data_IF_268438079633
#
_entry.id   IF_268438079633
#
_cell.length_a   1.000
_cell.length_b   1.000
_cell.length_c   1.000
_cell.angle_alpha   90.00
_cell.angle_beta   90.00
_cell.angle_gamma   90.00
#
_symmetry.space_group_name_H-M   'P 1'
#
loop_
_entity.id
_entity.type
_entity.pdbx_description
1 polymer ?
#
# COMPACT_ATOMS: atom_id res chain seq x y z
N UNK A 1 -19.91 11.01 -11.47
CA UNK A 1 -20.10 10.52 -13.43
C UNK A 1 -18.56 10.51 -13.54
N UNK A 2 -18.06 9.41 -14.69
CA UNK A 2 -17.03 9.20 -15.20
C UNK A 2 -17.05 9.26 -16.62
N UNK A 3 -16.16 9.76 -17.72
CA UNK A 3 -16.55 9.69 -19.41
C UNK A 3 -15.57 8.48 -19.74
N UNK A 4 -15.51 7.50 -19.90
CA UNK A 4 -14.47 6.68 -20.57
C UNK A 4 -14.65 6.77 -22.12
N UNK A 5 -13.23 7.24 -22.52
CA UNK A 5 -12.69 7.11 -23.72
C UNK A 5 -11.88 6.01 -24.46
N UNK A 6 -11.41 5.25 -23.59
CA UNK A 6 -10.68 3.63 -23.50
C UNK A 6 -11.21 2.45 -22.90
N UNK A 7 -10.91 1.37 -23.07
CA UNK A 7 -11.40 -0.01 -23.07
C UNK A 7 -9.64 -0.67 -23.05
N UNK A 8 -10.02 -1.57 -21.93
CA UNK A 8 -9.29 -2.65 -21.48
C UNK A 8 -9.84 -3.93 -22.37
N UNK A 9 -9.05 -4.40 -23.65
CA UNK A 9 -9.00 -5.88 -23.97
C UNK A 9 -8.47 -7.23 -23.14
N UNK A 10 -9.01 -7.78 -22.42
CA UNK A 10 -9.25 -8.86 -21.84
C UNK A 10 -9.41 -10.05 -22.46
N UNK A 11 -9.34 -11.58 -22.22
CA UNK A 11 -10.18 -12.25 -22.08
C UNK A 11 -11.39 -12.48 -21.84
N UNK A 12 -12.21 -12.78 -22.27
CA UNK A 12 -13.68 -12.64 -22.02
C UNK A 12 -13.96 -13.38 -21.07
N UNK A 13 -13.14 -14.71 -20.37
CA UNK A 13 -13.61 -15.38 -19.04
C UNK A 13 -13.12 -14.37 -17.92
N UNK A 14 -11.73 -13.84 -17.75
CA UNK A 14 -10.94 -12.64 -17.20
C UNK A 14 -12.48 -12.03 -16.28
N UNK A 15 -13.37 -11.26 -17.59
CA UNK A 15 -14.27 -10.47 -17.29
C UNK A 15 -15.55 -11.06 -16.84
N UNK A 16 -15.78 -12.36 -17.36
CA UNK A 16 -17.21 -12.75 -16.50
C UNK A 16 -16.72 -13.36 -15.36
N UNK A 17 -15.45 -13.71 -14.81
CA UNK A 17 -15.42 -13.88 -13.54
C UNK A 17 -15.44 -12.74 -12.29
N UNK A 18 -14.97 -11.17 -12.93
CA UNK A 18 -14.57 -10.15 -12.85
C UNK A 18 -16.11 -10.08 -12.36
N UNK A 19 -17.15 -10.40 -13.52
CA UNK A 19 -18.71 -10.06 -12.98
C UNK A 19 -19.45 -10.52 -12.31
N UNK A 20 -18.33 -11.99 -11.88
CA UNK A 20 -19.66 -12.97 -11.04
C UNK A 20 -19.04 -12.74 -9.91
N UNK A 21 -18.26 -11.85 -9.04
CA UNK A 21 -17.79 -11.99 -7.92
C UNK A 21 -16.64 -13.25 -7.82
N UNK A 22 -16.22 -13.61 -8.94
CA UNK A 22 -15.33 -15.17 -8.84
C UNK A 22 -13.86 -14.23 -8.97
N UNK A 23 -13.75 -13.08 -9.37
CA UNK A 23 -12.14 -12.19 -9.12
C UNK A 23 -12.47 -10.31 -9.00
N UNK A 24 -11.42 -10.75 -8.35
CA UNK A 24 -11.18 -8.61 -7.94
C UNK A 24 -9.36 -8.20 -8.97
N UNK A 25 -9.22 -8.96 -9.49
CA UNK A 25 -7.50 -8.78 -10.27
C UNK A 25 -7.72 -9.59 -11.33
N UNK A 26 -7.10 -9.05 -12.72
CA UNK A 26 -6.52 -9.69 -14.02
C UNK A 26 -5.08 -9.22 -14.23
N UNK A 27 -4.78 -10.14 -14.93
CA UNK A 27 -3.11 -10.57 -15.25
C UNK A 27 -3.22 -9.43 -16.02
N UNK A 28 -2.02 -8.59 -16.57
CA UNK A 28 -1.74 -7.91 -17.89
C UNK A 28 -0.59 -7.79 -18.32
N UNK A 29 0.13 -7.26 -19.23
CA UNK A 29 1.81 -7.53 -18.98
C UNK A 29 1.87 -6.00 -19.55
N UNK A 30 1.28 -5.39 -18.93
CA UNK A 30 1.77 -3.52 -19.06
C UNK A 30 1.13 -3.18 -17.27
N UNK A 31 2.34 -2.37 -16.43
CA UNK A 31 1.43 -1.37 -15.24
C UNK A 31 0.31 -0.54 -15.79
N UNK A 32 -0.53 -0.70 -14.56
CA UNK A 32 -1.63 0.44 -15.40
C UNK A 32 -1.86 1.40 -13.90
N UNK A 33 -1.58 2.25 -14.18
CA UNK A 33 -1.61 3.60 -13.12
C UNK A 33 -2.93 3.03 -12.28
N UNK A 34 -3.01 3.84 -10.95
CA UNK A 34 -4.19 3.76 -10.02
C UNK A 34 -5.04 4.57 -10.70
N UNK A 35 -6.63 4.63 -10.37
CA UNK A 35 -7.96 5.54 -11.08
C UNK A 35 -7.64 5.82 -12.36
N UNK A 36 -7.03 5.01 -12.95
CA UNK A 36 -7.29 5.10 -14.36
C UNK A 36 -8.17 3.95 -14.82
N UNK A 37 -9.30 4.92 -15.44
CA UNK A 37 -11.11 4.08 -15.67
C UNK A 37 -10.74 3.64 -16.88
N UNK A 38 -11.74 2.63 -17.54
CA UNK A 38 -11.44 2.18 -18.43
C UNK A 38 -13.12 1.20 -18.89
N UNK A 39 -14.02 0.63 -20.18
CA UNK A 39 -14.43 -0.08 -20.23
C UNK A 39 -13.86 -1.49 -20.67
N UNK A 40 -14.95 -2.78 -19.97
CA UNK A 40 -13.98 -3.70 -20.19
C UNK A 40 -14.52 -4.71 -21.05
N UNK A 41 -13.38 -5.36 -22.76
CA UNK A 41 -13.56 -5.32 -23.70
C UNK A 41 -13.47 -6.98 -23.59
N UNK A 42 -14.36 -8.08 -23.88
CA UNK A 42 -13.77 -9.15 -23.81
C UNK A 42 -13.66 -9.41 -25.41
N UNK A 43 -12.43 -10.55 -25.33
CA UNK A 43 -11.55 -11.13 -26.37
C UNK A 43 -12.07 -12.57 -26.26
N UNK A 44 -12.49 -12.84 -27.65
CA UNK A 44 -13.03 -14.33 -27.66
C UNK A 44 -11.85 -15.18 -28.59
N UNK A 45 -10.98 -14.42 -28.90
CA UNK A 45 -9.24 -14.76 -29.83
C UNK A 45 -8.43 -14.58 -29.38
N UNK A 46 -7.96 -15.89 -28.42
CA UNK A 46 -7.25 -16.21 -28.06
C UNK A 46 -5.95 -16.74 -28.71
N UNK A 47 -4.99 -16.42 -29.08
CA UNK A 47 -3.83 -17.26 -29.29
C UNK A 47 -3.57 -18.95 -28.81
N UNK A 48 -3.37 -20.30 -30.15
CA UNK A 48 -3.46 -21.51 -30.47
C UNK A 48 -2.43 -22.09 -28.48
N UNK A 49 -1.44 -20.96 -28.45
CA UNK A 49 -0.55 -21.36 -27.14
C UNK A 49 -1.04 -21.22 -26.08
N UNK A 50 -2.56 -20.93 -26.00
CA UNK A 50 -2.65 -20.26 -24.57
C UNK A 50 -4.61 -21.03 -24.52
N UNK A 51 -4.42 -22.26 -24.47
CA UNK A 51 -5.71 -23.59 -24.34
C UNK A 51 -6.16 -23.06 -22.87
N UNK A 52 -7.40 -23.71 -23.16
CA UNK A 52 -7.82 -23.03 -21.89
C UNK A 52 -7.73 -23.53 -20.69
N UNK A 53 -7.95 -24.96 -20.70
CA UNK A 53 -7.70 -26.35 -19.64
C UNK A 53 -6.37 -25.76 -19.06
N UNK A 54 -5.15 -25.41 -19.89
CA UNK A 54 -4.19 -24.98 -19.46
C UNK A 54 -3.66 -23.45 -18.35
N UNK A 55 -4.57 -22.54 -19.27
CA UNK A 55 -5.23 -20.91 -18.48
C UNK A 55 -5.57 -21.04 -17.18
N UNK A 56 -6.64 -21.61 -17.13
CA UNK A 56 -7.19 -21.95 -15.75
C UNK A 56 -7.86 -22.60 -15.32
N UNK A 57 -8.49 -22.45 -13.82
CA UNK A 57 -8.18 -23.68 -12.78
C UNK A 57 -10.06 -24.47 -13.18
N UNK A 58 -9.88 -25.68 -13.38
CA UNK A 58 -10.92 -26.51 -14.12
C UNK A 58 -12.62 -26.11 -13.17
N UNK A 59 -12.20 -25.91 -12.13
CA UNK A 59 -13.68 -25.01 -11.22
C UNK A 59 -14.10 -24.08 -12.06
N UNK A 60 -13.17 -22.94 -12.72
CA UNK A 60 -13.71 -21.59 -13.31
C UNK A 60 -14.35 -22.05 -14.63
N UNK A 61 -13.39 -23.15 -15.29
CA UNK A 61 -14.07 -23.50 -16.80
C UNK A 61 -15.01 -23.99 -16.76
N UNK A 62 -15.46 -25.05 -15.24
CA UNK A 62 -16.78 -25.48 -15.75
C UNK A 62 -17.89 -24.18 -15.38
N UNK A 63 -18.07 -23.08 -14.64
CA UNK A 63 -18.53 -22.24 -14.29
C UNK A 63 -18.63 -21.15 -15.81
N UNK A 64 -17.99 -21.04 -16.32
CA UNK A 64 -17.85 -20.30 -17.83
C UNK A 64 -18.55 -20.97 -18.59
N UNK A 65 -18.15 -22.34 -18.85
CA UNK A 65 -18.98 -23.28 -19.65
C UNK A 65 -20.61 -22.79 -19.40
N UNK A 66 -21.16 -22.50 -18.53
CA UNK A 66 -22.76 -22.58 -18.55
C UNK A 66 -23.04 -20.32 -18.44
N UNK A 67 -21.85 -19.75 -18.70
CA UNK A 67 -21.63 -18.04 -18.38
C UNK A 67 -22.03 -18.05 -19.80
N UNK A 68 -21.25 -17.89 -20.69
CA UNK A 68 -20.58 -17.51 -22.34
C UNK A 68 -21.62 -17.76 -23.04
N UNK A 69 -22.59 -16.78 -23.48
CA UNK A 69 -23.70 -16.65 -24.51
C UNK A 69 -23.42 -17.38 -25.83
N UNK A 70 -23.71 -17.68 -26.47
CA UNK A 70 -24.01 -18.68 -27.78
C UNK A 70 -23.34 -17.52 -28.70
N UNK A 71 -22.30 -18.00 -29.80
CA UNK A 71 -21.43 -17.43 -30.16
C UNK A 71 -21.97 -16.88 -31.81
N UNK A 72 -23.20 -15.70 -31.72
CA UNK A 72 -23.57 -14.81 -32.77
C UNK A 72 -23.80 -13.71 -32.32
N UNK A 73 -22.65 -12.38 -32.31
CA UNK A 73 -23.48 -11.29 -32.11
C UNK A 73 -21.95 -10.48 -32.70
N UNK A 74 -22.68 -9.23 -32.37
CA UNK A 74 -21.19 -7.40 -32.05
C UNK A 74 -21.38 -7.99 -30.54
N UNK A 75 -19.83 -7.71 -29.77
CA UNK A 75 -19.29 -7.30 -28.51
C UNK A 75 -20.00 -6.69 -27.74
N UNK A 76 -20.59 -6.70 -26.58
CA UNK A 76 -21.29 -5.85 -25.96
C UNK A 76 -20.60 -5.65 -24.72
N UNK A 77 -20.01 -4.14 -24.62
CA UNK A 77 -19.15 -3.82 -22.93
C UNK A 77 -20.29 -3.51 -22.17
N UNK A 78 -20.47 -4.37 -21.47
CA UNK A 78 -21.59 -4.46 -20.48
C UNK A 78 -20.98 -3.85 -18.73
N UNK A 79 -19.75 -4.01 -18.90
CA UNK A 79 -19.33 -3.36 -17.43
C UNK A 79 -17.75 -2.16 -17.81
N UNK A 80 -17.16 -1.40 -16.48
CA UNK A 80 -16.44 -0.62 -16.68
C UNK A 80 -15.77 -0.94 -15.60
N UNK A 81 -14.38 -0.72 -15.34
CA UNK A 81 -13.32 -0.68 -14.19
C UNK A 81 -12.58 0.84 -14.05
N UNK A 82 -12.22 0.74 -12.61
CA UNK A 82 -11.08 1.41 -12.54
C UNK A 82 -10.02 0.67 -11.60
N UNK A 83 -8.91 0.93 -12.01
CA UNK A 83 -7.50 -0.07 -11.41
C UNK A 83 -7.74 0.97 -9.73
N UNK A 84 -7.25 0.33 -9.00
CA UNK A 84 -7.29 0.29 -7.73
C UNK A 84 -6.00 0.30 -7.11
N UNK A 85 -5.19 -0.77 -7.74
CA UNK A 85 -3.76 -1.30 -7.10
C UNK A 85 -2.96 -2.03 -8.14
N UNK A 86 -2.10 -1.89 -8.68
CA UNK A 86 -0.86 -2.66 -9.67
C UNK A 86 0.24 -3.12 -9.08
N UNK A 87 0.71 -4.08 -9.07
CA UNK A 87 1.94 -4.51 -8.86
C UNK A 87 2.93 -5.55 -9.53
N UNK A 88 4.15 -5.61 -9.99
CA UNK A 88 4.63 -6.39 -10.90
C UNK A 88 4.72 -7.64 -10.13
N UNK A 89 4.87 -8.45 -10.80
CA UNK A 89 4.97 -10.36 -10.45
C UNK A 89 5.98 -10.46 -10.79
N UNK A 90 6.89 -10.91 -9.61
CA UNK A 90 8.79 -10.85 -9.75
C UNK A 90 9.19 -12.41 -8.95
N UNK A 91 8.21 -12.90 -8.12
CA UNK A 91 8.32 -13.92 -6.86
C UNK A 91 8.11 -15.13 -7.58
N UNK A 92 8.69 -16.14 -7.56
CA UNK A 92 8.00 -17.29 -7.94
C UNK A 92 6.92 -18.20 -6.86
N UNK A 93 7.48 -18.05 -5.51
CA UNK A 93 6.57 -17.76 -4.44
C UNK A 93 5.02 -17.69 -4.77
N UNK A 94 5.10 -16.18 -5.22
CA UNK A 94 3.89 -15.61 -5.58
C UNK A 94 3.26 -16.56 -6.56
N UNK A 95 3.43 -17.32 -7.46
CA UNK A 95 3.01 -16.87 -8.65
C UNK A 95 2.11 -18.88 -8.10
N UNK A 96 2.82 -19.40 -7.11
CA UNK A 96 1.82 -20.60 -6.53
C UNK A 96 0.62 -20.14 -6.02
N UNK A 97 0.86 -19.27 -4.80
CA UNK A 97 0.13 -19.13 -3.78
C UNK A 97 -0.88 -18.20 -4.61
N UNK A 98 -0.60 -17.27 -5.88
CA UNK A 98 -1.76 -17.14 -6.64
C UNK A 98 -2.93 -18.05 -7.21
N UNK A 99 -2.12 -18.92 -7.81
CA UNK A 99 -2.73 -20.07 -8.72
C UNK A 99 -3.94 -20.52 -7.61
N UNK A 100 -3.72 -20.97 -6.82
CA UNK A 100 -4.65 -21.60 -5.28
C UNK A 100 -5.61 -20.12 -5.39
N UNK A 101 -5.62 -19.30 -5.39
CA UNK A 101 -6.41 -18.15 -5.35
C UNK A 101 -7.22 -17.26 -6.10
N UNK A 102 -7.23 -17.53 -7.30
CA UNK A 102 -7.22 -17.03 -8.34
C UNK A 102 -8.08 -18.04 -9.39
N UNK A 103 -8.81 -17.74 -10.21
CA UNK A 103 -8.65 -18.57 -11.50
C UNK A 103 -8.28 -18.89 -12.12
N UNK A 104 -6.34 -18.63 -12.24
CA UNK A 104 -5.70 -19.11 -13.10
C UNK A 104 -4.58 -19.78 -12.94
N UNK A 105 -4.28 -21.07 -13.70
CA UNK A 105 -3.24 -22.16 -12.74
C UNK A 105 -1.90 -21.62 -12.16
N UNK A 106 -1.16 -21.80 -11.32
CA UNK A 106 0.72 -21.30 -11.26
C UNK A 106 1.05 -21.89 -12.74
N UNK A 107 0.79 -22.82 -13.03
CA UNK A 107 1.79 -23.06 -14.41
C UNK A 107 1.38 -21.82 -15.70
N UNK A 108 0.18 -21.32 -15.39
CA UNK A 108 -0.02 -20.29 -16.54
C UNK A 108 0.81 -19.10 -16.49
N UNK A 109 0.81 -18.56 -14.72
CA UNK A 109 1.23 -17.73 -13.95
C UNK A 109 2.53 -17.64 -14.09
N UNK A 110 3.01 -18.73 -14.35
CA UNK A 110 4.81 -19.00 -14.15
C UNK A 110 5.19 -19.40 -15.44
N UNK A 111 4.25 -19.92 -16.67
CA UNK A 111 4.62 -19.58 -18.01
C UNK A 111 4.69 -18.21 -18.83
N UNK A 112 3.76 -16.91 -18.25
CA UNK A 112 3.85 -15.79 -18.49
C UNK A 112 5.08 -15.03 -17.98
N UNK A 113 5.59 -15.24 -16.71
CA UNK A 113 6.94 -14.79 -16.62
C UNK A 113 7.87 -15.47 -17.06
N UNK A 114 7.55 -16.80 -17.30
CA UNK A 114 8.99 -17.42 -18.08
C UNK A 114 9.47 -17.18 -19.75
N UNK A 115 8.49 -16.50 -19.97
CA UNK A 115 7.84 -15.58 -21.68
C UNK A 115 9.18 -14.24 -21.29
N UNK A 116 9.79 -14.10 -20.55
CA UNK A 116 10.46 -12.65 -20.62
C UNK A 116 9.62 -11.24 -20.37
N UNK A 117 8.23 -11.38 -20.60
CA UNK A 117 7.56 -10.35 -20.38
C UNK A 117 6.89 -10.05 -18.88
N UNK A 118 6.93 -8.53 -18.67
CA UNK A 118 6.73 -8.06 -17.36
C UNK A 118 5.45 -8.57 -16.89
N UNK A 119 5.19 -9.21 -15.98
CA UNK A 119 3.50 -9.80 -15.53
C UNK A 119 2.79 -8.54 -14.52
N UNK A 120 1.61 -8.16 -14.74
CA UNK A 120 1.31 -7.47 -12.93
C UNK A 120 -0.10 -7.90 -13.02
N UNK A 121 -0.48 -7.96 -11.90
CA UNK A 121 -1.75 -7.90 -10.75
C UNK A 121 -1.93 -6.76 -10.68
N UNK A 122 -3.30 -6.75 -11.34
CA UNK A 122 -4.20 -5.43 -11.37
C UNK A 122 -5.49 -5.72 -10.33
N UNK A 123 -5.76 -4.93 -9.64
CA UNK A 123 -7.30 -4.99 -8.41
C UNK A 123 -8.13 -4.14 -9.19
N UNK A 124 -8.90 -4.51 -9.71
CA UNK A 124 -9.73 -3.90 -10.69
C UNK A 124 -11.44 -3.83 -9.61
N UNK A 125 -11.36 -2.29 -9.36
CA UNK A 125 -12.69 -1.86 -9.13
C UNK A 125 -14.20 -1.92 -10.32
N UNK A 126 -14.74 -3.20 -10.13
CA UNK A 126 -15.84 -3.32 -11.72
C UNK A 126 -17.20 -2.67 -11.29
N UNK A 127 -17.54 -2.11 -12.37
CA UNK A 127 -19.43 -1.18 -12.09
C UNK A 127 -19.56 -1.81 -13.02
N UNK A 128 -20.82 -2.63 -13.45
CA UNK A 128 -21.84 -2.52 -14.40
C UNK A 128 -22.64 -0.72 -15.25
N UNK A 129 -22.06 -1.18 -16.72
CA UNK A 129 -23.10 0.12 -17.46
C UNK A 129 -24.59 0.13 -17.06
N UNK A 130 -24.45 1.17 -17.26
CA UNK A 130 -26.63 1.17 -17.06
C UNK A 130 -27.00 0.89 -18.42
N UNK A 131 -26.71 0.90 -19.32
CA UNK A 131 -26.88 0.26 -20.61
C UNK A 131 -25.80 -0.08 -21.29
N UNK A 132 -26.17 -1.54 -22.14
CA UNK A 132 -24.76 -1.76 -22.91
C UNK A 132 -24.15 -1.20 -24.00
N UNK A 133 -23.50 -1.36 -24.28
CA UNK A 133 -22.85 -0.79 -25.26
C UNK A 133 -21.96 -1.83 -26.48
N UNK A 134 -22.54 -1.94 -27.87
CA UNK A 134 -21.96 -2.21 -29.03
C UNK A 134 -20.62 -1.65 -29.54
N UNK A 135 -19.78 -3.02 -29.92
CA UNK A 135 -18.58 -2.27 -30.16
C UNK A 135 -19.25 -2.71 -32.05
N UNK A 136 -18.28 -1.69 -32.58
CA UNK A 136 -18.51 -2.07 -34.27
C UNK A 136 -17.71 -3.44 -34.72
N UNK A 137 -16.79 -3.70 -34.11
CA UNK A 137 -15.47 -4.67 -34.33
C UNK A 137 -15.08 -5.65 -32.76
N UNK A 138 -15.19 -7.46 -33.57
CA UNK A 138 -14.55 -7.75 -32.14
C UNK A 138 -13.10 -7.47 -31.97
N UNK A 139 -12.56 -7.98 -30.82
CA UNK A 139 -10.94 -7.64 -30.63
C UNK A 139 -10.31 -8.82 -31.05
N UNK A 140 -9.40 -8.67 -31.61
CA UNK A 140 -8.08 -9.74 -31.90
C UNK A 140 -7.34 -9.89 -30.80
N UNK A 141 -6.59 -11.36 -30.81
CA UNK A 141 -5.56 -11.44 -30.30
C UNK A 141 -4.62 -10.35 -29.42
N UNK A 142 -4.16 -10.11 -31.16
CA UNK A 142 -3.39 -8.86 -30.78
C UNK A 142 -3.53 -7.64 -29.87
N UNK A 143 -4.71 -7.64 -29.84
CA UNK A 143 -5.33 -6.53 -29.05
C UNK A 143 -5.29 -6.99 -27.29
N UNK A 144 -5.09 -8.36 -27.13
CA UNK A 144 -5.37 -8.74 -25.74
C UNK A 144 -4.32 -8.15 -24.76
N UNK A 145 -5.12 -7.92 -23.58
CA UNK A 145 -3.91 -6.82 -22.55
C UNK A 145 -3.79 -5.46 -23.22
N UNK A 146 -4.06 -4.87 -23.97
CA UNK A 146 -3.71 -3.88 -24.57
C UNK A 146 -5.07 -2.92 -24.39
N UNK A 147 -4.43 -1.21 -23.98
CA UNK A 147 -5.81 -0.80 -24.12
C UNK A 147 -6.69 -0.10 -25.48
N UNK A 148 -7.22 -0.18 -25.91
CA UNK A 148 -8.04 0.18 -27.24
C UNK A 148 -8.99 1.43 -27.13
N UNK A 149 -8.73 2.36 -27.84
CA UNK A 149 -9.70 3.44 -27.67
C UNK A 149 -11.19 3.20 -28.49
N UNK A 150 -12.08 3.62 -27.19
CA UNK A 150 -13.35 4.04 -27.79
C UNK A 150 -14.06 4.59 -28.98
N UNK A 151 -14.50 4.60 -29.80
CA UNK A 151 -15.21 5.08 -31.21
C UNK A 151 -15.93 6.36 -30.77
N UNK A 152 -16.39 6.73 -29.52
CA UNK A 152 -17.18 7.82 -28.52
C UNK A 152 -16.58 7.64 -26.98
N UNK A 153 -17.37 8.27 -26.47
CA UNK A 153 -17.22 8.72 -25.02
C UNK A 153 -18.17 7.36 -24.78
N UNK A 154 -18.24 6.87 -23.30
CA UNK A 154 -19.30 6.12 -22.94
C UNK A 154 -19.30 6.84 -20.91
N UNK A 155 -20.77 7.32 -20.68
CA UNK A 155 -21.03 7.85 -19.66
C UNK A 155 -20.83 7.18 -18.50
N UNK A 156 -19.96 6.51 -17.50
CA UNK A 156 -20.05 5.99 -16.27
C UNK A 156 -20.32 6.61 -15.46
N UNK A 157 -21.03 5.12 -14.13
CA UNK A 157 -21.73 5.84 -12.71
C UNK A 157 -21.00 4.37 -12.17
N UNK A 158 -20.45 5.07 -10.71
CA UNK A 158 -19.89 4.55 -10.03
C UNK A 158 -21.00 3.99 -8.48
N UNK A 159 -22.21 4.49 -8.73
CA UNK A 159 -23.47 3.56 -8.44
C UNK A 159 -23.95 1.73 -8.41
N UNK A 160 -23.30 1.47 -9.43
CA UNK A 160 -23.41 -0.05 -9.62
C UNK A 160 -22.42 -0.81 -9.61
N UNK A 161 -21.07 -0.92 -8.39
CA UNK A 161 -20.20 -2.17 -8.21
C UNK A 161 -20.67 -3.23 -8.26
N UNK A 162 -19.99 -4.08 -8.75
CA UNK A 162 -19.84 -5.36 -8.68
C UNK A 162 -19.63 -6.14 -7.10
N UNK A 163 -18.56 -5.27 -6.31
CA UNK A 163 -18.38 -6.19 -4.81
C UNK A 163 -18.92 -4.17 -4.33
N UNK A 164 -19.55 -4.79 -3.41
CA UNK A 164 -19.56 -3.38 -2.09
C UNK A 164 -17.58 -2.84 -1.79
N UNK A 165 -17.98 -2.14 -1.27
CA UNK A 165 -16.12 -1.13 -0.86
C UNK A 165 -15.77 -2.34 0.23
N UNK A 166 -16.93 -2.85 1.31
CA UNK A 166 -16.22 -3.70 2.62
C UNK A 166 -15.73 -5.01 1.28
N UNK A 167 -16.58 -5.67 0.53
CA UNK A 167 -16.42 -6.97 0.33
C UNK A 167 -14.96 -7.10 -0.70
N UNK A 168 -14.40 -5.97 -1.67
CA UNK A 168 -13.53 -5.91 -2.04
C UNK A 168 -11.79 -5.24 -1.35
N UNK A 169 -12.08 -4.95 -0.28
CA UNK A 169 -11.12 -4.28 0.66
C UNK A 169 -10.73 -5.76 1.57
N UNK A 170 -11.66 -6.86 1.97
CA UNK A 170 -11.60 -7.81 2.36
C UNK A 170 -11.07 -8.72 1.35
N UNK A 171 -11.53 -9.08 -0.30
CA UNK A 171 -10.79 -9.68 -1.03
C UNK A 171 -9.67 -9.47 -0.83
N UNK A 172 -9.09 -8.23 -1.35
CA UNK A 172 -7.97 -7.47 -1.80
C UNK A 172 -6.92 -8.32 -0.71
N UNK A 173 -7.22 -7.68 0.75
CA UNK A 173 -6.61 -8.51 2.02
C UNK A 173 -6.49 -10.08 1.48
N UNK A 174 -7.36 -10.54 1.14
CA UNK A 174 -7.17 -12.27 1.35
C UNK A 174 -6.25 -12.81 0.18
N UNK A 175 -6.23 -11.75 -0.48
CA UNK A 175 -5.12 -11.91 -1.86
C UNK A 175 -4.08 -11.45 -1.93
N UNK A 176 -3.96 -10.62 -1.03
CA UNK A 176 -2.63 -10.31 -0.64
C UNK A 176 -1.90 -10.62 0.52
N UNK A 177 -2.65 -11.12 1.59
CA UNK A 177 -1.86 -11.77 2.67
C UNK A 177 -1.02 -13.29 2.17
N UNK A 178 0.25 -13.37 2.84
CA UNK A 178 1.02 -14.93 2.33
C UNK A 178 0.15 -15.56 2.41
N UNK A 179 0.91 -16.92 1.93
CA UNK A 179 0.33 -18.28 2.19
C UNK A 179 0.64 -18.91 3.39
N UNK A 180 -0.47 -19.05 4.28
CA UNK A 180 -0.59 -19.50 5.61
C UNK A 180 0.53 -20.60 5.52
N UNK A 181 1.11 -21.40 6.61
CA UNK A 181 0.79 -23.04 6.55
C UNK A 181 0.03 -23.01 7.17
N UNK A 182 -0.65 -24.48 6.92
CA UNK A 182 -1.61 -24.87 7.68
C UNK A 182 -1.70 -25.19 9.24
N UNK A 183 -2.51 -24.89 9.70
CA UNK A 183 -2.54 -25.29 10.84
C UNK A 183 -2.93 -26.51 11.71
N UNK A 184 -1.61 -27.52 11.85
CA UNK A 184 -2.26 -28.75 12.76
C UNK A 184 -2.77 -28.56 13.93
N UNK A 185 -4.26 -29.40 13.63
CA UNK A 185 -4.93 -28.73 14.94
C UNK A 185 -5.17 -30.32 15.94
N UNK A 186 -3.76 -30.22 16.65
CA UNK A 186 -3.91 -30.87 17.82
C UNK A 186 -3.01 -30.23 18.93
N UNK A 187 -3.73 -30.48 20.13
CA UNK A 187 -2.79 -29.80 21.64
C UNK A 187 -3.81 -28.47 21.83
N UNK A 188 -5.16 -28.50 22.40
CA UNK A 188 -5.88 -27.54 23.34
C UNK A 188 -6.33 -27.97 24.66
N UNK A 189 -5.55 -27.88 25.59
CA UNK A 189 -5.67 -28.08 26.62
C UNK A 189 -4.07 -27.66 27.70
N UNK A 190 -3.98 -27.21 29.09
CA UNK A 190 -4.62 -26.72 29.40
C UNK A 190 -3.90 -25.84 30.52
N UNK A 191 -4.14 -24.69 31.37
CA UNK A 191 -4.58 -24.27 32.59
C UNK A 191 -5.07 -22.57 32.87
N UNK A 192 -5.77 -22.84 34.05
CA UNK A 192 -6.07 -21.66 34.66
C UNK A 192 -6.57 -21.70 36.28
N UNK A 193 -6.49 -20.86 36.79
CA UNK A 193 -6.37 -20.41 38.23
C UNK A 193 -5.49 -19.62 38.92
N UNK A 194 -5.26 -18.44 39.75
CA UNK A 194 -6.62 -17.77 40.03
C UNK A 194 -6.50 -16.24 40.86
N UNK A 195 -7.63 -15.32 40.97
CA UNK A 195 -7.58 -14.32 41.86
C UNK A 195 -6.57 -14.17 43.09
N UNK A 196 -6.46 -12.85 43.84
CA UNK A 196 -6.99 -11.40 43.61
C UNK A 196 -6.32 -10.53 44.08
N UNK A 197 -6.47 -9.53 44.60
CA UNK A 197 -7.03 -8.54 44.58
C UNK A 197 -7.03 -7.10 44.27
N UNK A 198 -7.78 -5.91 45.13
CA UNK A 198 -7.89 -4.40 45.17
C UNK A 198 -7.82 -3.69 46.10
N UNK A 199 -7.69 -2.87 46.19
CA UNK A 199 -8.68 -1.17 45.41
C UNK A 199 -7.88 0.00 45.93
N UNK A 200 -8.68 1.25 44.90
CA UNK A 200 -8.25 2.36 44.98
C UNK A 200 -7.40 3.04 44.10
N UNK A 201 -8.01 4.39 43.70
CA UNK A 201 -8.96 4.96 43.65
C UNK A 201 -8.36 6.47 42.16
N UNK A 202 -9.24 6.65 41.19
CA UNK A 202 -10.59 7.43 40.87
C UNK A 202 -10.93 7.52 39.72
N UNK A 203 -12.14 7.94 38.91
CA UNK A 203 -12.81 7.97 37.74
C UNK A 203 -12.21 8.96 36.88
N UNK A 204 -11.15 9.04 36.01
CA UNK A 204 -10.97 9.60 34.87
C UNK A 204 -11.24 9.06 33.75
N UNK A 205 -12.17 10.14 32.70
CA UNK A 205 -12.34 9.72 31.76
C UNK A 205 -11.52 10.49 30.41
N UNK A 206 -10.48 9.59 30.69
CA UNK A 206 -8.79 9.86 29.49
C UNK A 206 -9.63 9.66 28.94
N UNK A 207 -10.15 10.34 27.88
CA UNK A 207 -10.08 10.42 26.28
C UNK A 207 -8.64 9.68 25.75
N UNK A 208 -8.96 8.45 25.38
CA UNK A 208 -7.62 7.48 24.53
C UNK A 208 -7.17 8.53 23.79
N UNK A 209 -5.61 8.93 24.32
CA UNK A 209 -5.02 9.78 23.47
C UNK A 209 -4.73 9.24 21.69
N UNK A 210 -4.72 7.96 21.94
CA UNK A 210 -4.78 7.08 20.23
C UNK A 210 -5.75 7.79 19.37
N UNK A 211 -6.91 8.03 19.96
CA UNK A 211 -7.94 8.40 19.32
C UNK A 211 -8.26 10.13 19.09
N UNK A 212 -7.37 10.63 19.53
CA UNK A 212 -7.47 12.03 19.51
C UNK A 212 -6.68 12.18 17.84
N UNK A 213 -7.59 13.70 17.50
CA UNK A 213 -7.11 13.76 16.00
C UNK A 213 -5.46 14.58 15.82
N UNK A 214 -5.05 14.91 17.17
CA UNK A 214 -3.92 15.22 16.92
C UNK A 214 -2.64 14.76 18.08
N UNK A 215 -2.87 13.31 17.90
CA UNK A 215 -2.25 12.43 19.06
C UNK A 215 -0.65 12.17 18.48
N UNK A 216 -0.10 12.14 16.55
CA UNK A 216 1.26 12.56 16.22
C UNK A 216 2.10 13.29 16.82
N UNK A 217 1.91 14.65 16.90
CA UNK A 217 2.15 15.35 17.59
C UNK A 217 2.37 15.26 19.05
N UNK A 218 1.69 14.49 19.69
CA UNK A 218 2.17 14.04 20.99
C UNK A 218 3.30 12.87 21.01
N UNK A 219 3.28 12.35 20.29
CA UNK A 219 4.36 11.19 20.33
C UNK A 219 5.91 12.08 21.10
N UNK A 220 6.31 13.19 21.03
CA UNK A 220 7.26 13.83 21.42
C UNK A 220 7.26 14.44 22.48
N UNK A 221 6.04 15.05 22.89
CA UNK A 221 5.42 15.24 24.49
C UNK A 221 5.63 13.93 25.27
N UNK A 222 5.10 12.93 25.09
CA UNK A 222 4.68 11.90 26.20
C UNK A 222 6.33 11.04 26.08
N UNK A 223 6.91 10.94 24.83
CA UNK A 223 8.28 10.75 24.57
C UNK A 223 9.54 11.83 25.89
N UNK A 224 9.22 12.27 26.28
CA UNK A 224 9.76 13.24 27.06
C UNK A 224 9.05 13.53 28.23
N UNK A 225 8.28 12.66 28.49
CA UNK A 225 7.71 12.52 29.78
C UNK A 225 8.32 11.26 30.40
N UNK A 226 7.21 10.43 31.28
CA UNK A 226 7.61 9.66 32.29
C UNK A 226 6.68 8.22 32.12
N UNK A 227 6.14 8.80 30.71
CA UNK A 227 4.46 8.00 30.54
C UNK A 227 5.66 6.85 29.37
N UNK A 228 5.72 5.88 29.25
CA UNK A 228 6.83 4.97 28.65
C UNK A 228 5.50 3.81 28.18
N UNK A 229 4.40 3.59 28.79
CA UNK A 229 3.27 2.68 27.68
C UNK A 229 2.47 3.47 27.29
N UNK A 230 2.54 4.66 27.22
CA UNK A 230 1.61 5.54 26.65
C UNK A 230 2.66 6.14 25.17
N UNK A 231 3.88 5.89 25.93
CA UNK A 231 4.64 6.65 24.24
C UNK A 231 5.33 4.79 23.69
N UNK A 232 4.95 4.07 24.12
CA UNK A 232 5.02 2.91 23.14
C UNK A 232 3.58 2.72 22.42
N UNK A 233 2.57 2.74 23.06
CA UNK A 233 1.64 2.92 22.23
C UNK A 233 1.38 3.85 20.90
N UNK A 234 1.91 5.28 21.28
CA UNK A 234 2.10 6.15 20.16
C UNK A 234 3.30 5.79 18.91
N UNK A 235 4.29 5.77 19.81
CA UNK A 235 5.40 4.30 18.89
C UNK A 235 5.09 3.58 17.52
N UNK A 236 3.90 2.29 18.21
CA UNK A 236 3.39 1.49 17.35
C UNK A 236 2.36 2.16 16.34
N UNK A 237 1.85 3.11 16.95
CA UNK A 237 0.38 3.66 16.21
C UNK A 237 1.52 4.21 15.00
N UNK A 238 2.46 4.96 15.22
CA UNK A 238 3.31 5.91 14.46
C UNK A 238 3.84 5.28 12.95
N UNK A 239 4.76 3.57 13.78
CA UNK A 239 5.28 2.83 12.60
C UNK A 239 3.90 2.36 11.78
N UNK A 240 2.47 1.90 12.15
CA UNK A 240 1.51 1.56 11.13
C UNK A 240 1.03 3.23 10.35
N UNK A 241 1.18 3.84 11.00
CA UNK A 241 0.84 5.38 9.96
C UNK A 241 2.43 5.37 8.90
N UNK A 242 3.30 4.83 9.27
CA UNK A 242 4.33 4.75 8.25
C UNK A 242 4.50 3.53 7.35
N UNK A 243 3.19 2.91 7.41
CA UNK A 243 3.28 1.31 6.39
C UNK A 243 3.82 0.38 7.02
N UNK A 244 4.61 0.27 8.46
CA UNK A 244 4.79 -1.17 9.01
C UNK A 244 3.86 -1.63 9.26
N UNK A 245 3.81 -3.16 9.34
CA UNK A 245 2.02 -3.97 9.84
C UNK A 245 3.27 -5.35 10.42
N UNK A 246 2.90 -5.85 11.36
CA UNK A 246 3.39 -7.65 11.35
C UNK A 246 2.24 -8.47 11.21
N UNK A 247 2.69 -9.27 10.51
CA UNK A 247 1.97 -11.12 10.56
C UNK A 247 1.97 -12.00 11.14
N UNK A 248 3.03 -11.72 12.22
CA UNK A 248 3.09 -12.87 13.30
C UNK A 248 1.93 -12.23 14.27
N UNK A 249 1.19 -13.05 14.36
CA UNK A 249 0.34 -13.04 15.58
C UNK A 249 0.58 -13.82 17.15
N UNK A 250 1.46 -12.59 17.66
CA UNK A 250 2.01 -12.64 18.89
C UNK A 250 2.47 -11.81 19.87
N UNK A 251 1.46 -11.62 20.97
CA UNK A 251 0.85 -10.57 21.97
C UNK A 251 2.67 -9.87 22.33
N UNK A 252 3.85 -10.93 22.60
CA UNK A 252 5.52 -10.25 22.46
C UNK A 252 5.52 -9.48 21.92
N UNK A 253 5.41 -9.73 20.71
CA UNK A 253 5.70 -8.71 19.45
C UNK A 253 4.87 -8.11 18.59
N UNK A 254 3.60 -6.93 19.49
CA UNK A 254 2.49 -6.90 18.69
C UNK A 254 3.31 -5.25 18.13
N UNK A 255 2.70 -4.62 16.98
CA UNK A 255 2.69 -3.66 16.86
C UNK A 255 1.20 -3.04 17.16
N UNK A 256 -0.12 -3.61 17.20
CA UNK A 256 -0.69 -3.14 17.87
C UNK A 256 -0.82 -2.28 18.98
N UNK A 257 -1.14 -0.95 19.22
CA UNK A 257 -1.35 0.09 19.71
C UNK A 257 -2.55 -0.17 21.26
N UNK A 258 -3.07 -0.91 20.87
CA UNK A 258 -3.90 -1.64 21.94
C UNK A 258 -3.88 -3.22 22.61
N UNK A 259 -3.06 -3.70 22.33
CA UNK A 259 -1.94 -4.67 23.13
C UNK A 259 -1.56 -4.96 24.47
N UNK A 260 -2.04 -4.88 25.27
CA UNK A 260 -1.45 -5.02 26.75
C UNK A 260 0.10 -5.04 26.53
N UNK A 261 1.08 -5.33 26.32
CA UNK A 261 1.92 -5.41 26.24
C UNK A 261 2.66 -6.92 26.86
N UNK A 262 2.77 -8.36 26.87
CA UNK A 262 3.33 -9.36 27.37
C UNK A 262 4.25 -8.92 28.15
N UNK A 263 4.30 -9.27 29.48
CA UNK A 263 5.31 -8.93 30.15
C UNK A 263 7.15 -9.35 29.84
N UNK A 264 7.62 -9.13 29.56
CA UNK A 264 8.97 -9.46 29.01
C UNK A 264 8.48 -9.59 27.13
N UNK A 265 7.34 -8.97 26.43
CA UNK A 265 8.01 -9.30 25.20
C UNK A 265 8.91 -7.61 24.44
N UNK A 266 8.62 -7.47 23.31
CA UNK A 266 9.24 -6.31 22.78
C UNK A 266 8.37 -5.43 22.60
N UNK A 267 9.03 -3.93 22.43
CA UNK A 267 8.03 -2.76 22.95
C UNK A 267 7.20 -2.44 21.13
N UNK A 268 7.46 -3.03 20.30
CA UNK A 268 7.62 -2.95 18.99
C UNK A 268 8.52 -4.30 17.81
N UNK A 269 7.50 -4.60 17.20
CA UNK A 269 7.95 -5.61 16.34
C UNK A 269 7.03 -5.88 14.60
N UNK A 270 7.74 -5.84 13.66
CA UNK A 270 7.07 -5.39 11.88
C UNK A 270 8.08 -5.95 11.32
N UNK A 271 6.99 -7.17 10.21
CA UNK A 271 7.83 -7.65 9.55
C UNK A 271 8.10 -7.58 7.96
N UNK A 272 6.63 -6.39 7.84
CA UNK A 272 6.69 -5.93 6.79
C UNK A 272 6.52 -4.18 6.62
N UNK A 273 6.94 -3.11 5.83
CA UNK A 273 7.63 -3.63 4.49
C UNK A 273 8.92 -4.27 4.56
N UNK A 274 9.52 -4.08 5.65
CA UNK A 274 10.96 -5.09 6.19
C UNK A 274 11.13 -5.18 7.55
N UNK A 275 11.44 -6.53 7.97
CA UNK A 275 11.88 -6.67 9.38
C UNK A 275 12.14 -5.09 10.59
N UNK A 276 11.26 -4.57 11.11
CA UNK A 276 11.91 -3.59 12.16
C UNK A 276 11.57 -4.20 13.57
N UNK A 277 12.67 -4.08 14.81
CA UNK A 277 12.46 -4.39 15.81
C UNK A 277 12.78 -3.42 17.08
N UNK A 278 12.63 -3.31 18.16
CA UNK A 278 12.93 -2.09 18.82
C UNK A 278 12.41 -1.78 20.16
N UNK A 279 13.14 -0.86 21.05
CA UNK A 279 12.81 -0.58 22.41
C UNK A 279 12.43 1.06 22.48
N UNK A 280 11.40 1.72 23.53
CA UNK A 280 11.62 3.04 23.55
C UNK A 280 11.06 3.46 25.10
N UNK A 281 12.22 4.17 25.07
CA UNK A 281 11.93 4.58 26.45
C UNK A 281 11.89 6.54 26.78
N UNK A 282 10.48 6.40 27.21
CA UNK A 282 10.09 7.83 27.64
C UNK A 282 11.10 8.09 28.73
N UNK A 283 11.41 8.99 29.12
CA UNK A 283 11.99 10.15 29.94
C UNK A 283 11.92 11.34 30.64
N UNK A 284 12.01 12.11 31.47
CA UNK A 284 11.59 13.70 31.65
C UNK A 284 13.02 14.00 32.37
N UNK A 285 14.36 13.06 32.07
CA UNK A 285 15.47 13.44 32.71
C UNK A 285 16.76 13.36 31.77
N UNK A 286 17.47 14.58 31.65
CA UNK A 286 18.94 14.62 30.60
C UNK A 286 19.72 13.38 30.32
N UNK A 287 19.44 12.16 31.44
CA UNK A 287 20.46 11.24 31.32
C UNK A 287 19.64 9.88 31.23
N UNK A 288 19.92 9.26 29.81
CA UNK A 288 19.01 7.94 30.11
C UNK A 288 20.35 6.75 30.47
N UNK A 289 19.85 6.18 31.61
CA UNK A 289 20.78 5.48 32.20
C UNK A 289 20.17 3.88 31.99
N UNK A 290 19.80 4.25 30.75
CA UNK A 290 18.71 2.66 30.14
C UNK A 290 19.74 1.61 29.73
N UNK A 291 19.71 0.44 30.27
CA UNK A 291 19.79 -1.14 29.69
C UNK A 291 19.03 -1.19 28.26
N UNK A 292 18.63 -0.25 27.11
CA UNK A 292 17.59 0.01 26.57
C UNK A 292 18.42 -1.07 25.42
N UNK A 293 19.82 -0.60 24.68
CA UNK A 293 20.60 -1.46 23.53
C UNK A 293 20.28 -2.73 23.92
N UNK A 294 21.03 -3.25 25.10
CA UNK A 294 21.29 -4.48 26.10
C UNK A 294 20.06 -5.33 25.93
N UNK A 295 18.64 -4.40 26.47
CA UNK A 295 17.26 -4.88 26.71
C UNK A 295 17.19 -5.64 25.38
N UNK A 296 16.83 -4.83 23.91
CA UNK A 296 16.28 -5.02 22.93
C UNK A 296 17.28 -6.18 22.36
N UNK A 297 18.76 -6.47 22.41
CA UNK A 297 19.02 -7.39 22.34
C UNK A 297 18.83 -9.11 22.88
N UNK A 298 18.76 -8.95 24.23
CA UNK A 298 18.11 -9.42 24.76
C UNK A 298 16.56 -10.46 24.59
N UNK A 299 16.33 -9.69 24.35
CA UNK A 299 14.25 -9.87 24.19
C UNK A 299 14.30 -9.89 22.65
N UNK A 300 14.59 -9.56 21.71
CA UNK A 300 15.35 -10.11 20.27
C UNK A 300 15.77 -10.90 19.81
N UNK A 301 16.98 -11.39 20.42
CA UNK A 301 17.34 -13.19 20.54
C UNK A 301 16.26 -14.18 21.34
N UNK A 302 15.37 -13.70 22.45
CA UNK A 302 14.56 -14.51 22.78
C UNK A 302 13.34 -14.67 21.58
N UNK A 303 12.67 -13.74 21.27
CA UNK A 303 11.39 -13.97 20.29
C UNK A 303 11.77 -14.01 19.11
N UNK A 304 13.10 -13.73 18.00
CA UNK A 304 13.10 -14.07 17.22
C UNK A 304 14.09 -14.56 16.61
N UNK A 305 15.13 -15.11 17.67
CA UNK A 305 16.12 -16.10 17.51
C UNK A 305 17.09 -15.93 16.21
N UNK A 306 17.66 -16.37 15.39
CA UNK A 306 18.47 -16.08 14.22
C UNK A 306 17.58 -14.84 13.18
N UNK A 307 16.43 -14.93 13.39
CA UNK A 307 15.77 -13.54 12.20
C UNK A 307 15.77 -11.74 13.19
N UNK A 308 16.44 -12.00 14.07
CA UNK A 308 16.50 -10.86 14.65
C UNK A 308 18.01 -9.83 14.53
N UNK A 309 19.15 -11.04 13.90
CA UNK A 309 19.96 -10.07 12.53
C UNK A 309 19.52 -9.58 11.59
N UNK A 310 18.79 -10.22 10.86
CA UNK A 310 18.12 -9.50 9.19
C UNK A 310 17.29 -8.52 9.94
N UNK A 311 16.85 -7.94 11.11
CA UNK A 311 15.98 -6.81 11.48
C UNK A 311 16.56 -5.55 11.35
N UNK A 312 16.29 -4.69 10.97
CA UNK A 312 16.65 -3.28 11.69
C UNK A 312 16.07 -3.17 12.70
N UNK A 313 17.38 -3.13 13.99
CA UNK A 313 17.43 -2.31 15.32
C UNK A 313 17.07 -0.77 15.68
N UNK A 314 16.22 -0.45 16.19
CA UNK A 314 15.60 0.76 16.64
C UNK A 314 15.83 0.74 17.97
N UNK A 315 15.87 1.80 18.67
CA UNK A 315 15.93 2.51 20.02
C UNK A 315 15.06 3.72 19.74
N UNK A 316 14.05 4.09 20.58
CA UNK A 316 13.48 5.55 19.80
C UNK A 316 13.33 6.06 21.69
N UNK A 317 14.34 6.50 22.14
CA UNK A 317 14.32 7.62 23.61
C UNK A 317 14.78 9.24 23.72
N UNK A 318 14.26 9.60 24.31
CA UNK A 318 14.34 10.97 25.13
C UNK A 318 15.26 11.02 25.81
N UNK A 319 15.86 12.12 25.85
CA UNK A 319 17.59 12.15 27.03
C UNK A 319 19.10 11.12 26.26
N UNK A 320 20.07 11.43 27.10
CA UNK A 320 20.87 11.36 26.48
C UNK A 320 21.44 9.72 26.86
N UNK A 321 22.08 9.02 26.06
CA UNK A 321 22.31 7.67 26.26
C UNK A 321 24.15 7.38 26.97
N UNK A 322 24.22 6.68 27.52
CA UNK A 322 25.51 6.46 28.33
C UNK A 322 26.48 5.85 26.95
N UNK A 323 28.01 5.95 27.05
CA UNK A 323 28.58 5.86 26.19
C UNK A 323 29.07 4.07 26.38
N UNK A 324 28.40 3.84 27.15
CA UNK A 324 28.25 2.03 27.91
C UNK A 324 27.49 1.32 26.47
N UNK A 325 26.38 2.27 26.32
CA UNK A 325 24.71 2.01 25.89
C UNK A 325 24.99 2.35 24.28
N UNK A 326 26.10 3.69 24.01
CA UNK A 326 26.63 3.54 22.61
C UNK A 326 27.56 2.60 22.13
N UNK A 327 28.71 2.34 22.73
CA UNK A 327 29.13 1.31 22.17
C UNK A 327 28.51 -0.12 21.91
N UNK A 328 27.26 -0.35 22.48
CA UNK A 328 26.28 -1.60 22.42
C UNK A 328 25.63 -1.60 21.01
N UNK A 329 25.12 -0.26 20.75
CA UNK A 329 24.43 0.40 19.70
C UNK A 329 25.17 0.07 18.87
N UNK A 330 26.55 0.68 18.42
CA UNK A 330 27.79 0.63 17.28
C UNK A 330 27.91 -0.79 16.78
N UNK A 331 28.32 -1.77 17.97
CA UNK A 331 28.52 -3.44 18.16
C UNK A 331 27.41 -3.98 17.50
N UNK A 332 26.54 -4.28 17.77
CA UNK A 332 25.27 -4.63 17.37
C UNK A 332 24.25 -4.04 16.27
N UNK A 333 24.91 -3.09 15.56
CA UNK A 333 23.90 -2.19 14.97
C UNK A 333 22.74 -2.10 14.62
N UNK A 334 22.48 -0.97 15.99
CA UNK A 334 21.27 -0.64 16.68
C UNK A 334 21.18 1.09 16.38
N UNK A 335 19.97 1.54 15.83
CA UNK A 335 19.81 2.83 15.23
C UNK A 335 19.25 3.61 16.45
N UNK A 336 19.73 4.71 17.07
CA UNK A 336 18.86 5.47 18.03
C UNK A 336 18.71 6.77 17.73
N UNK A 337 16.97 7.21 17.90
CA UNK A 337 16.58 8.15 17.50
C UNK A 337 15.87 8.71 18.57
N UNK A 338 15.64 10.01 18.48
CA UNK A 338 14.67 11.15 19.30
C UNK A 338 13.10 10.87 18.69
N UNK A 339 11.93 10.78 20.22
CA UNK A 339 10.47 10.72 19.75
C UNK A 339 10.66 12.22 18.87
N UNK A 340 11.17 13.56 18.89
CA UNK A 340 11.33 14.49 17.87
C UNK A 340 11.05 14.06 16.44
N UNK A 341 12.20 13.15 16.39
CA UNK A 341 12.38 12.51 14.46
C UNK A 341 11.65 11.99 14.41
N UNK A 342 11.02 10.83 15.20
CA UNK A 342 10.04 10.18 15.08
C UNK A 342 8.83 11.27 14.56
N UNK A 343 8.30 11.78 15.97
CA UNK A 343 7.52 12.23 15.50
C UNK A 343 7.08 13.29 13.93
N UNK A 344 8.33 13.96 13.26
CA UNK A 344 8.42 14.54 12.28
C UNK A 344 8.35 13.68 10.83
N UNK A 345 8.58 12.61 11.08
CA UNK A 345 8.51 11.40 10.36
C UNK A 345 6.81 11.04 9.96
N UNK A 346 6.27 10.83 11.39
CA UNK A 346 4.86 10.51 11.50
C UNK A 346 4.18 11.67 10.78
N UNK A 347 4.11 12.49 11.00
CA UNK A 347 3.69 13.97 10.67
C UNK A 347 3.75 13.97 9.20
N UNK A 348 5.28 14.06 8.91
CA UNK A 348 5.32 14.16 7.20
C UNK A 348 4.31 13.56 6.52
N UNK A 349 4.31 12.27 6.96
CA UNK A 349 3.50 11.07 6.36
C UNK A 349 1.88 11.57 6.17
N UNK A 350 1.36 11.48 7.08
CA UNK A 350 -0.12 11.70 7.94
C UNK A 350 -0.41 13.11 6.75
N UNK A 351 0.28 14.58 6.96
CA UNK A 351 0.11 15.75 6.29
C UNK A 351 0.04 15.35 4.49
N UNK A 352 0.84 14.33 4.35
CA UNK A 352 0.98 14.06 2.80
C UNK A 352 0.35 12.56 2.30
N UNK A 353 -0.78 12.38 2.52
CA UNK A 353 -1.88 11.12 2.14
C UNK A 353 -1.81 10.74 0.91
N UNK A 354 -1.19 12.08 -0.17
CA UNK A 354 -1.08 11.47 -1.37
C UNK A 354 0.26 11.53 -2.13
N UNK A 355 0.90 11.55 -0.99
CA UNK A 355 2.75 11.42 -1.79
C UNK A 355 3.62 10.88 -0.25
N UNK A 356 3.05 9.60 -0.49
CA UNK A 356 3.46 8.43 0.80
C UNK A 356 5.21 8.87 0.72
N UNK A 357 6.15 8.68 2.12
CA UNK A 357 7.30 8.88 2.10
C UNK A 357 7.43 7.30 2.16
N UNK A 358 8.55 7.14 1.23
CA UNK A 358 8.64 5.84 0.66
C UNK A 358 9.95 5.46 1.92
N UNK A 359 9.11 4.56 2.83
CA UNK A 359 9.44 3.61 3.54
C UNK A 359 10.79 2.74 3.41
N UNK A 360 10.97 2.43 2.17
CA UNK A 360 12.38 1.50 1.45
C UNK A 360 13.06 2.10 1.66
N UNK A 361 13.42 3.85 1.31
CA UNK A 361 14.23 4.86 1.09
C UNK A 361 14.76 4.80 2.73
N UNK A 362 14.01 4.93 3.74
CA UNK A 362 14.66 5.05 4.79
C UNK A 362 15.21 3.80 5.30
N UNK A 363 14.79 2.74 4.94
CA UNK A 363 15.92 1.56 5.21
C UNK A 363 17.24 1.71 4.91
N UNK A 364 17.60 2.36 3.86
CA UNK A 364 19.15 2.40 3.07
C UNK A 364 19.69 3.29 4.56
N UNK A 365 18.96 4.49 4.89
CA UNK A 365 19.48 5.01 6.06
C UNK A 365 19.66 4.28 7.36
N UNK A 366 18.93 3.89 7.78
CA UNK A 366 18.97 2.36 9.25
C UNK A 366 19.42 1.33 8.46
N UNK A 367 19.92 0.82 7.81
CA UNK A 367 21.14 -0.12 7.27
C UNK A 367 22.13 -0.22 7.09
N UNK A 368 22.74 1.61 7.70
CA UNK A 368 24.33 2.12 7.38
C UNK A 368 24.69 2.81 9.07
N UNK A 369 26.34 2.66 9.09
CA UNK A 369 26.28 3.28 10.10
C UNK A 369 26.12 4.64 10.22
N UNK A 370 25.77 5.21 11.43
CA UNK A 370 26.75 5.10 12.77
C UNK A 370 26.02 4.31 13.54
N UNK A 371 24.93 3.85 13.41
CA UNK A 371 24.20 2.98 14.13
C UNK A 371 24.39 3.34 15.65
N UNK A 372 23.95 4.72 15.86
CA UNK A 372 23.96 5.22 17.37
C UNK A 372 23.21 6.53 17.28
N UNK A 373 22.95 7.09 18.26
CA UNK A 373 22.61 8.78 18.57
C UNK A 373 22.92 9.68 17.01
N UNK A 374 23.97 9.44 16.51
CA UNK A 374 23.92 9.89 14.88
C UNK A 374 23.52 9.40 14.32
N UNK A 375 22.35 8.50 14.28
CA UNK A 375 21.33 7.89 12.95
C UNK A 375 20.07 9.03 13.36
N UNK A 376 19.90 9.69 14.28
CA UNK A 376 18.72 10.40 14.03
C UNK A 376 19.47 12.00 13.37
N UNK A 377 20.27 12.27 13.69
CA UNK A 377 20.29 13.37 12.44
C UNK A 377 20.27 12.67 10.80
N UNK A 378 20.55 12.06 11.03
CA UNK A 378 20.58 10.90 9.39
C UNK A 378 19.23 10.67 8.92
N UNK A 379 18.61 10.44 10.18
CA UNK A 379 16.94 10.42 9.51
C UNK A 379 16.00 11.74 9.64
N UNK A 380 16.85 12.60 10.38
CA UNK A 380 16.63 14.04 10.18
C UNK A 380 16.68 14.64 8.30
N UNK A 381 17.95 14.20 8.06
CA UNK A 381 18.19 14.50 6.37
C UNK A 381 17.28 13.35 5.40
N UNK A 382 16.94 12.71 5.73
CA UNK A 382 15.82 12.17 5.17
C UNK A 382 14.96 12.66 5.49
N UNK A 383 14.08 13.06 6.36
CA UNK A 383 12.75 13.93 6.14
C UNK A 383 13.17 14.98 5.63
N UNK A 384 14.13 15.52 5.53
CA UNK A 384 14.28 16.58 5.01
C UNK A 384 14.14 16.71 2.93
N UNK A 385 15.14 15.50 2.86
CA UNK A 385 15.20 15.05 0.98
C UNK A 385 13.57 14.96 1.29
N UNK A 386 12.50 14.42 1.98
CA UNK A 386 11.49 14.16 1.31
C UNK A 386 10.50 15.35 1.46
N UNK A 387 10.66 16.21 2.56
CA UNK A 387 9.83 17.83 2.51
C UNK A 387 10.00 18.50 0.99
N UNK A 388 11.39 18.61 0.83
CA UNK A 388 12.26 19.01 -0.37
C UNK A 388 11.17 18.35 -1.82
N UNK A 389 11.62 17.09 -2.00
CA UNK A 389 11.09 16.51 -3.15
C UNK A 389 9.17 16.55 -3.03
N UNK A 390 8.79 16.16 -1.90
CA UNK A 390 7.02 16.52 -1.97
C UNK A 390 6.93 17.95 -2.34
N UNK A 391 7.54 19.25 -2.18
CA UNK A 391 7.70 20.22 -2.15
C UNK A 391 7.71 20.62 -3.89
N UNK A 392 8.67 19.46 -4.56
CA UNK A 392 9.11 19.77 -5.78
C UNK A 392 7.77 19.19 -6.65
N UNK A 393 7.27 17.62 -6.24
CA UNK A 393 6.07 17.35 -6.64
C UNK A 393 4.86 18.11 -7.05
N UNK A 394 4.15 18.94 -5.63
CA UNK A 394 3.52 19.55 -5.64
C UNK A 394 3.47 20.75 -6.63
N UNK A 395 4.46 21.53 -6.54
CA UNK A 395 4.68 22.74 -7.42
C UNK A 395 4.49 22.05 -9.36
N UNK A 396 5.09 21.46 -9.40
CA UNK A 396 4.97 20.33 -10.42
C UNK A 396 3.51 20.09 -10.71
N UNK A 397 2.55 19.82 -9.94
CA UNK A 397 1.51 18.98 -10.12
C UNK A 397 0.18 20.55 -10.26
N UNK A 398 0.84 21.84 -9.44
CA UNK A 398 0.55 22.88 -9.31
C UNK A 398 0.02 23.45 -10.94
N UNK A 399 1.39 23.77 -11.77
CA UNK A 399 1.77 23.72 -12.79
C UNK A 399 0.96 23.43 -13.73
N UNK A 400 1.15 21.78 -14.07
CA UNK A 400 0.32 20.79 -15.01
C UNK A 400 -0.86 20.83 -14.77
N UNK A 401 -1.77 21.30 -13.49
CA UNK A 401 -2.72 21.99 -13.61
C UNK A 401 -3.49 23.18 -14.03
N UNK A 402 -2.60 23.91 -13.76
CA UNK A 402 -2.96 25.49 -14.27
C UNK A 402 -2.57 25.36 -16.03
N UNK A 403 -1.47 24.89 -16.62
CA UNK A 403 -1.28 24.55 -18.29
C UNK A 403 -2.52 24.00 -18.53
N UNK A 404 -3.10 22.80 -17.68
CA UNK A 404 -4.74 22.17 -18.52
C UNK A 404 -5.70 23.09 -18.46
N UNK A 405 -5.86 24.01 -17.27
CA UNK A 405 -7.08 25.42 -17.01
C UNK A 405 -6.27 25.74 -18.45
N UNK A 406 -5.62 26.33 -18.70
CA UNK A 406 -5.23 27.32 -20.03
C UNK A 406 -5.80 26.43 -21.24
N UNK A 407 -5.30 25.75 -21.58
CA UNK A 407 -5.61 24.78 -22.85
C UNK A 407 -7.15 24.75 -23.00
N UNK A 408 -7.95 24.56 -21.77
CA UNK A 408 -9.70 24.39 -21.73
C UNK A 408 -9.56 25.74 -22.13
N UNK A 409 -9.56 26.80 -21.35
CA UNK A 409 -9.82 27.93 -21.71
C UNK A 409 -9.68 28.45 -22.94
N UNK A 410 -8.63 28.25 -23.35
CA UNK A 410 -8.08 28.83 -24.93
C UNK A 410 -9.31 28.29 -25.68
N UNK A 411 -9.42 26.22 -25.99
CA UNK A 411 -10.79 25.62 -26.33
C UNK A 411 -12.19 26.32 -26.52
N UNK A 412 -12.64 26.58 -25.22
CA UNK A 412 -13.86 27.48 -24.69
C UNK A 412 -14.09 28.74 -25.82
N UNK A 413 -12.82 29.62 -26.40
CA UNK A 413 -13.22 30.64 -26.24
C UNK A 413 -13.92 30.59 -27.79
N UNK A 414 -14.62 32.00 -28.21
CA UNK A 414 -15.70 32.01 -29.29
C UNK A 414 -14.95 32.07 -30.45
N UNK A 415 -13.87 32.16 -30.68
CA UNK A 415 -13.04 32.32 -32.07
C UNK A 415 -12.35 31.04 -32.38
N UNK A 416 -12.37 29.98 -31.14
CA UNK A 416 -11.70 28.86 -31.35
C UNK A 416 -12.74 27.77 -31.48
N UNK A 417 -13.59 27.82 -31.32
CA UNK A 417 -14.61 26.30 -31.31
C UNK A 417 -14.05 25.32 -32.12
N UNK A 418 -13.49 25.53 -33.32
CA UNK A 418 -13.37 24.40 -34.52
C UNK A 418 -11.31 23.67 -34.37
N UNK A 419 -11.27 24.26 -33.07
CA UNK A 419 -9.72 24.43 -33.23
C UNK A 419 -9.34 23.58 -32.34
N UNK A 420 -8.34 22.90 -32.46
CA UNK A 420 -7.88 21.51 -31.93
C UNK A 420 -6.48 21.41 -30.99
N UNK A 421 -6.13 22.71 -31.77
CA UNK A 421 -4.01 22.49 -30.98
C UNK A 421 -4.07 24.09 -30.86
N UNK A 422 -3.39 24.18 -29.96
CA UNK A 422 -2.75 25.88 -29.71
C UNK A 422 -1.33 25.78 -29.55
N UNK A 423 -0.57 26.16 -30.10
CA UNK A 423 0.87 26.40 -29.87
C UNK A 423 1.52 27.04 -28.25
N UNK A 424 2.35 26.49 -28.06
CA UNK A 424 3.10 26.78 -26.79
C UNK A 424 3.12 28.49 -26.78
N UNK A 425 3.51 29.20 -27.67
CA UNK A 425 3.06 30.53 -27.49
C UNK A 425 2.00 31.27 -26.56
N UNK A 426 0.86 31.01 -27.45
CA UNK A 426 -0.25 31.00 -27.30
C UNK A 426 -1.00 30.63 -25.87
N UNK A 427 -0.57 29.16 -25.61
CA UNK A 427 -0.47 28.69 -24.10
C UNK A 427 0.26 29.66 -23.27
N UNK A 428 1.41 29.54 -23.79
CA UNK A 428 1.78 30.41 -22.25
C UNK A 428 1.77 31.96 -22.30
N UNK A 429 1.48 32.73 -23.17
CA UNK A 429 0.49 34.64 -23.83
C UNK A 429 -0.80 34.45 -22.43
N UNK A 430 -1.68 33.40 -22.84
CA UNK A 430 -3.09 32.94 -21.60
C UNK A 430 -2.30 32.50 -20.14
N UNK A 431 -1.61 31.86 -19.84
CA UNK A 431 -1.19 31.28 -18.79
C UNK A 431 -0.35 32.44 -18.17
N UNK A 432 0.62 33.23 -18.40
CA UNK A 432 1.23 34.64 -17.99
C UNK A 432 0.42 36.02 -18.02
N UNK A 433 -0.89 35.66 -18.31
CA UNK A 433 -2.06 37.05 -18.14
C UNK A 433 -2.75 36.64 -17.20
N UNK A 434 -2.82 35.40 -16.82
CA UNK A 434 -3.75 35.20 -15.78
C UNK A 434 -3.37 34.38 -14.86
N UNK A 435 -2.40 34.07 -14.49
CA UNK A 435 -1.53 33.03 -13.74
C UNK A 435 -0.16 34.23 -13.40
N UNK A 436 0.61 33.62 -12.16
CA UNK A 436 1.67 34.73 -12.21
C UNK A 436 3.15 33.84 -13.40
N UNK A 437 3.52 34.58 -14.03
CA UNK A 437 4.58 34.60 -15.61
C UNK A 437 5.34 33.23 -14.74
N UNK A 438 5.77 32.06 -15.02
CA UNK A 438 6.78 31.33 -15.01
C UNK A 438 7.73 31.73 -15.73
N UNK A 439 8.38 32.52 -15.28
CA UNK A 439 10.02 33.42 -15.28
C UNK A 439 10.84 32.06 -14.80
N UNK A 440 11.15 31.30 -15.81
CA UNK A 440 12.09 30.00 -15.72
C UNK A 440 12.73 29.81 -16.93
#
# INVERSE_FOLDING_TARGET
MTLLNISLCLPELDIVALCQKQSIVVITKRFMVPDKSFALLPCRDLPDSMALENLYQPHALTQFKAAVPDNSGLTKLTHWAQCVFCQQLVDEGAITTLGDRTIWTAAALGNFLASGDRLFLSFLRVYALPTAVETKTQPSSEQLYRFVPLPGYIEASTHKPVFIDADFSAAKETLLQPASPEPNLSDLDKDSDDSNQTPESLPEIKENILDSPDWASKIAEIGNSSDGHTFERLVRKGLMALGFSNSQNNAAMSLDPTATGGAGGLDFYADQPYPIVGECKATSTETVRSNATAQLIVLGMRHLSNAYQDCIKLVVAAGNITTHAHRIAEEHSINVIRPETLQALVELQLKYENYSVDIHDLKFYLERPPFSVATDDQVKAFIQKCEIDIGKREWYFQQRRQIMRTVQELSNQPIHRSRTAFTAVEIRAHHNAKYEPCVT
#
